data_IF_854888044013
#
_entry.id   IF_854888044013
#
_cell.length_a   1.000
_cell.length_b   1.000
_cell.length_c   1.000
_cell.angle_alpha   90.00
_cell.angle_beta   90.00
_cell.angle_gamma   90.00
#
_symmetry.space_group_name_H-M   'P 1'
#
loop_
_entity.id
_entity.type
_entity.pdbx_description
1 polymer ?
#
# COMPACT_ATOMS: atom_id res chain seq x y z
N UNK A 1 -11.20 -4.42 11.83
CA UNK A 1 -12.69 -5.67 12.08
C UNK A 1 -13.51 -5.18 10.87
N UNK A 2 -13.81 -4.11 10.47
CA UNK A 2 -14.47 -3.86 9.45
C UNK A 2 -14.79 -4.31 7.79
N UNK A 3 -13.33 -4.60 7.84
CA UNK A 3 -12.72 -5.77 6.38
C UNK A 3 -13.42 -7.41 6.67
N UNK A 4 -13.10 -7.95 7.96
CA UNK A 4 -13.34 -8.93 8.34
C UNK A 4 -14.58 -9.47 8.62
N UNK A 5 -15.18 -8.22 9.02
CA UNK A 5 -16.68 -8.42 9.60
C UNK A 5 -17.88 -8.46 8.09
N UNK A 6 -17.44 -7.70 7.16
CA UNK A 6 -18.41 -7.60 5.85
C UNK A 6 -17.80 -8.37 4.96
N UNK A 7 -17.24 -8.21 4.67
CA UNK A 7 -16.50 -8.56 3.51
C UNK A 7 -15.75 -9.94 3.67
N UNK A 8 -15.47 -10.97 4.62
CA UNK A 8 -14.61 -12.17 4.93
C UNK A 8 -13.08 -11.92 5.07
N UNK A 9 -12.49 -10.78 4.69
CA UNK A 9 -11.01 -10.57 3.87
C UNK A 9 -10.65 -10.80 5.53
N UNK A 10 -9.49 -11.13 5.83
CA UNK A 10 -8.44 -11.50 6.57
C UNK A 10 -7.05 -10.80 5.75
N UNK A 11 -6.51 -9.61 6.76
CA UNK A 11 -5.59 -8.86 5.85
C UNK A 11 -4.42 -9.08 7.13
N UNK A 12 -3.02 -9.28 6.72
CA UNK A 12 -2.33 -9.04 7.53
C UNK A 12 -1.40 -7.56 7.39
N UNK A 13 -1.63 -6.78 8.40
CA UNK A 13 -0.98 -5.14 8.18
C UNK A 13 0.89 -5.55 8.49
N UNK A 14 1.49 -5.27 7.59
CA UNK A 14 2.68 -4.85 7.77
C UNK A 14 3.59 -3.83 8.16
N UNK A 15 3.86 -3.37 8.79
CA UNK A 15 4.88 -1.87 9.13
C UNK A 15 5.90 -2.17 9.23
N UNK A 16 7.04 -2.23 8.21
CA UNK A 16 8.43 -1.79 8.45
C UNK A 16 8.66 -1.06 9.05
N UNK A 17 9.54 -1.01 10.21
CA UNK A 17 10.20 0.24 10.84
C UNK A 17 11.28 0.32 10.51
N UNK A 18 11.91 0.02 9.02
CA UNK A 18 13.24 1.11 8.61
C UNK A 18 12.89 0.58 6.60
N UNK A 19 13.02 1.58 5.88
CA UNK A 19 13.02 1.62 4.78
C UNK A 19 14.68 1.11 3.95
N UNK A 20 15.66 1.52 4.84
CA UNK A 20 16.95 1.53 4.74
C UNK A 20 17.96 0.71 5.67
N UNK A 21 18.12 -0.44 5.52
CA UNK A 21 17.91 -1.45 4.51
C UNK A 21 16.75 -2.08 4.55
N UNK A 22 16.22 -1.99 3.50
CA UNK A 22 14.47 -2.45 3.30
C UNK A 22 14.10 -3.90 4.15
N UNK A 23 13.86 -4.16 5.00
CA UNK A 23 13.45 -5.74 5.41
C UNK A 23 13.31 -6.66 4.42
N UNK A 24 13.37 -8.16 4.76
CA UNK A 24 12.22 -9.28 4.22
C UNK A 24 10.99 -9.37 4.79
N UNK A 25 10.04 -9.92 3.64
CA UNK A 25 8.89 -9.64 3.72
C UNK A 25 8.49 -11.72 3.88
N UNK A 26 7.34 -11.69 4.51
CA UNK A 26 7.00 -13.04 4.67
C UNK A 26 6.48 -12.97 3.33
N UNK A 27 5.95 -14.30 2.62
CA UNK A 27 5.34 -15.06 1.40
C UNK A 27 4.20 -14.40 1.46
N UNK A 28 3.76 -13.68 0.84
CA UNK A 28 2.18 -13.24 0.22
C UNK A 28 1.81 -13.79 -1.29
N UNK A 29 0.22 -13.66 -1.23
CA UNK A 29 -0.07 -14.13 -2.42
C UNK A 29 -1.08 -12.49 -3.18
N UNK A 30 -1.84 -11.40 -2.70
CA UNK A 30 -1.93 -10.17 -2.85
C UNK A 30 -1.40 -8.96 -1.46
N UNK A 31 -0.78 -8.16 -2.25
CA UNK A 31 -0.38 -7.29 -1.86
C UNK A 31 -0.69 -5.60 -2.09
N UNK A 32 -1.16 -5.03 -1.49
CA UNK A 32 -1.06 -3.42 -1.04
C UNK A 32 -0.48 -2.83 -0.62
N UNK A 33 0.29 -2.13 -1.26
CA UNK A 33 1.58 -0.94 -0.55
C UNK A 33 0.68 0.15 -0.31
N UNK A 34 1.07 1.22 0.89
CA UNK A 34 0.59 2.38 1.42
C UNK A 34 0.97 3.38 1.69
N UNK A 35 1.30 4.34 0.81
CA UNK A 35 2.38 5.22 1.75
C UNK A 35 1.46 6.78 1.69
N UNK A 36 2.47 7.26 2.61
CA UNK A 36 1.68 8.96 2.37
C UNK A 36 2.04 9.35 1.31
N UNK A 37 3.18 9.74 0.71
CA UNK A 37 3.43 10.20 -0.54
C UNK A 37 3.05 9.73 -1.58
N UNK A 38 3.33 10.59 -2.84
CA UNK A 38 2.53 9.89 -4.22
C UNK A 38 3.85 9.01 -4.58
N UNK A 39 3.37 8.18 -5.10
CA UNK A 39 3.72 6.52 -5.72
C UNK A 39 4.98 6.50 -6.42
N UNK A 40 4.81 7.87 -6.92
CA UNK A 40 6.34 8.04 -8.35
C UNK A 40 7.40 8.25 -7.18
N UNK A 41 8.16 7.32 -7.39
CA UNK A 41 9.76 6.77 -7.31
C UNK A 41 9.52 7.43 -5.82
N UNK A 42 8.64 6.92 -5.31
CA UNK A 42 8.41 6.33 -3.37
C UNK A 42 9.03 5.39 -2.98
N UNK A 43 9.13 4.79 -1.94
CA UNK A 43 10.00 3.46 -1.23
C UNK A 43 9.29 2.45 -1.13
N UNK A 44 7.61 2.71 -1.67
CA UNK A 44 6.41 1.43 -2.11
C UNK A 44 7.24 1.14 -3.10
N UNK A 45 7.86 2.09 -4.17
CA UNK A 45 8.51 0.99 -5.82
C UNK A 45 9.78 0.29 -5.08
N UNK A 46 10.15 -0.04 -4.20
CA UNK A 46 11.49 -0.64 -3.84
C UNK A 46 10.86 -1.76 -3.32
N UNK A 47 9.65 -1.99 -2.52
CA UNK A 47 9.45 -2.67 -1.90
C UNK A 47 8.60 -3.61 -3.12
N UNK A 48 7.62 -2.92 -3.92
CA UNK A 48 7.24 -3.55 -5.28
C UNK A 48 8.50 -4.20 -6.03
N UNK A 49 9.62 -3.74 -5.97
CA UNK A 49 10.52 -4.07 -6.87
C UNK A 49 10.78 -5.47 -6.01
N UNK A 50 11.32 -5.70 -5.22
CA UNK A 50 12.08 -6.81 -4.41
C UNK A 50 10.89 -7.86 -4.23
N UNK A 51 9.50 -7.43 -3.77
CA UNK A 51 8.55 -8.51 -3.91
C UNK A 51 8.56 -8.87 -5.08
N UNK A 52 8.49 -8.41 -6.32
CA UNK A 52 8.38 -9.07 -7.88
C UNK A 52 9.83 -9.78 -7.67
N UNK A 53 10.72 -9.61 -7.31
CA UNK A 53 11.68 -10.23 -7.35
C UNK A 53 12.31 -11.84 -7.21
N UNK A 54 11.88 -11.42 -5.80
CA UNK A 54 11.29 -12.62 -4.58
C UNK A 54 10.54 -13.31 -4.56
N UNK A 55 9.32 -13.03 -4.86
CA UNK A 55 7.47 -13.77 -5.08
C UNK A 55 7.00 -13.38 -6.39
N UNK A 56 7.30 -13.40 -7.13
CA UNK A 56 6.84 -13.55 -8.38
C UNK A 56 6.34 -14.43 -8.35
N UNK A 57 6.64 -16.10 -8.57
CA UNK A 57 5.62 -17.07 -9.17
C UNK A 57 4.73 -17.29 -7.31
N UNK A 58 4.52 -16.97 -6.67
CA UNK A 58 3.51 -16.71 -5.25
C UNK A 58 2.54 -16.09 -5.42
N UNK A 59 2.42 -14.60 -6.52
CA UNK A 59 1.56 -14.02 -6.35
C UNK A 59 0.60 -14.26 -7.59
N UNK A 60 -0.11 -14.11 -6.68
CA UNK A 60 -1.84 -14.39 -7.33
C UNK A 60 -2.75 -13.42 -8.13
N UNK A 61 -2.15 -12.14 -7.78
CA UNK A 61 -2.34 -10.74 -8.75
C UNK A 61 -1.40 -9.67 -8.68
N UNK A 62 -1.49 -8.63 -9.42
CA UNK A 62 -0.13 -7.60 -9.78
C UNK A 62 -0.28 -6.88 -8.39
N UNK A 63 1.01 -6.71 -7.73
CA UNK A 63 1.32 -5.61 -7.03
C UNK A 63 0.49 -4.20 -6.93
N UNK A 64 -0.55 -3.94 -5.81
CA UNK A 64 -1.04 -2.74 -6.08
C UNK A 64 -0.58 -1.64 -5.36
N UNK A 65 -0.22 -0.78 -5.57
CA UNK A 65 -0.15 1.12 -5.02
C UNK A 65 -0.80 1.49 -4.37
N UNK A 66 -0.87 2.20 -3.24
CA UNK A 66 -1.81 3.41 -3.26
C UNK A 66 -0.95 4.36 -2.27
N UNK A 67 -0.82 5.72 -2.74
CA UNK A 67 0.20 6.98 -2.24
C UNK A 67 -0.80 8.10 -2.59
N UNK A 68 -0.75 8.91 -1.90
CA UNK A 68 -0.89 10.56 -2.20
C UNK A 68 -1.36 11.22 -3.92
N UNK A 69 -1.97 11.40 -4.03
CA UNK A 69 -2.15 12.78 -5.02
C UNK A 69 -0.62 13.01 -5.41
N UNK A 70 -0.74 13.00 -7.06
CA UNK A 70 0.76 13.69 -7.22
C UNK A 70 0.72 15.12 -7.52
N UNK A 71 0.56 15.87 -6.72
CA UNK A 71 0.32 17.62 -6.43
C UNK A 71 1.13 18.02 -4.91
N UNK A 72 1.13 19.42 -5.21
CA UNK A 72 1.95 19.97 -4.13
C UNK A 72 1.03 19.50 -2.41
N UNK A 73 1.42 19.17 -1.44
CA UNK A 73 0.04 19.19 -0.43
C UNK A 73 -0.85 20.64 -0.23
N UNK A 74 -2.18 20.76 0.47
CA UNK A 74 -2.87 21.64 0.42
C UNK A 74 -2.78 22.04 1.40
N UNK A 75 -2.92 23.83 1.64
CA UNK A 75 -2.94 24.27 2.94
C UNK A 75 -4.19 24.24 3.42
N UNK A 76 -5.36 23.60 3.27
CA UNK A 76 -6.62 23.61 3.32
C UNK A 76 -6.45 22.19 3.87
N UNK A 77 -6.78 22.04 5.12
CA UNK A 77 -6.82 20.60 6.28
C UNK A 77 -7.58 19.70 5.19
N UNK A 78 -9.24 20.06 4.70
CA UNK A 78 -9.85 18.94 3.92
C UNK A 78 -9.40 18.39 2.83
N UNK A 79 -8.42 19.62 1.40
CA UNK A 79 -7.61 19.07 0.69
C UNK A 79 -6.81 18.52 0.71
N UNK A 80 -5.94 18.66 2.14
CA UNK A 80 -4.90 17.71 2.59
C UNK A 80 -5.14 16.18 2.53
N UNK A 81 -6.40 16.38 3.66
CA UNK A 81 -7.25 15.41 4.09
C UNK A 81 -7.70 14.47 2.60
N UNK A 82 -8.26 14.58 2.01
CA UNK A 82 -8.73 14.33 0.58
C UNK A 82 -7.23 14.00 -0.59
N UNK A 83 -6.59 14.40 -0.83
CA UNK A 83 -5.36 14.16 -1.21
C UNK A 83 -4.48 13.08 -0.82
N UNK A 84 -4.52 12.58 0.72
CA UNK A 84 -3.83 11.58 1.30
C UNK A 84 -5.01 10.45 1.51
N UNK A 85 -4.52 9.07 1.48
CA UNK A 85 -5.16 7.76 1.12
C UNK A 85 -5.92 7.29 2.58
N UNK A 86 -7.48 7.23 2.11
CA UNK A 86 -8.22 7.17 3.07
C UNK A 86 -8.68 5.84 3.10
N UNK A 87 -9.07 5.24 3.92
CA UNK A 87 -10.13 3.88 4.56
C UNK A 87 -10.89 3.59 2.88
N UNK A 88 -11.29 4.40 2.50
CA UNK A 88 -13.17 4.25 1.41
C UNK A 88 -11.98 4.40 0.30
N UNK A 89 -10.95 4.65 0.07
CA UNK A 89 -9.69 4.44 -1.29
C UNK A 89 -9.20 3.53 -0.46
N UNK A 90 -8.79 2.65 0.26
CA UNK A 90 -8.06 1.41 0.41
C UNK A 90 -9.10 0.04 0.00
N UNK A 91 -10.20 0.44 0.48
CA UNK A 91 -11.27 -0.57 0.33
C UNK A 91 -11.95 -0.87 -1.40
N UNK A 92 -11.65 -0.21 -2.05
CA UNK A 92 -11.50 -0.08 -3.52
C UNK A 92 -10.44 -1.36 -4.07
N UNK A 93 -9.24 -1.53 -3.84
CA UNK A 93 -8.60 -2.42 -3.88
C UNK A 93 -9.36 -4.02 -3.57
N UNK A 94 -10.07 -4.52 -2.92
CA UNK A 94 -10.57 -5.47 -2.48
C UNK A 94 -11.93 -5.91 -2.43
N UNK A 95 -12.49 -5.16 -3.74
CA UNK A 95 -13.50 -5.57 -4.31
C UNK A 95 -13.70 -5.20 -5.79
#
# INVERSE_FOLDING_TARGET
LKLFLENEYAVDVIIPTQIKPLPSFPPMKNVLIVEEAPTAHGWGAEVAAQLAATQFYTLEAPIARLGADAHPIPASKSLETASLPQIETIFQFFT
#
